data_IF_133671838484
#
_entry.id   IF_133671838484
#
_cell.length_a   1.000
_cell.length_b   1.000
_cell.length_c   1.000
_cell.angle_alpha   90.00
_cell.angle_beta   90.00
_cell.angle_gamma   90.00
#
_symmetry.space_group_name_H-M   'P 1'
#
loop_
_entity.id
_entity.type
_entity.pdbx_description
1 polymer ?
#
# COMPACT_ATOMS: atom_id res chain seq x y z
N UNK A 1 44.92 11.02 -10.15
CA UNK A 1 44.68 10.15 -10.66
C UNK A 1 44.01 9.44 -10.25
N UNK A 2 42.89 8.78 -11.43
CA UNK A 2 41.33 8.72 -10.56
C UNK A 2 41.99 6.79 -10.26
N UNK A 3 41.73 6.12 -9.07
CA UNK A 3 41.92 5.50 -8.33
C UNK A 3 41.42 3.99 -8.91
N UNK A 4 41.93 3.10 -9.86
CA UNK A 4 42.08 1.97 -10.35
C UNK A 4 40.65 1.28 -9.35
N UNK A 5 39.88 0.54 -9.73
CA UNK A 5 38.50 0.29 -9.07
C UNK A 5 38.94 -1.09 -8.18
N UNK A 6 39.03 -1.08 -7.17
CA UNK A 6 39.54 -2.57 -6.20
C UNK A 6 39.30 -3.54 -6.59
N UNK A 7 40.36 -4.68 -7.42
CA UNK A 7 40.04 -5.66 -7.31
C UNK A 7 39.97 -6.59 -6.33
N UNK A 8 38.11 -7.19 -6.83
CA UNK A 8 37.65 -8.14 -6.11
C UNK A 8 36.02 -8.12 -5.99
N UNK A 9 35.08 -9.12 -6.11
CA UNK A 9 33.79 -8.70 -5.82
C UNK A 9 33.74 -7.94 -4.16
N UNK A 10 32.91 -7.02 -4.71
CA UNK A 10 32.47 -5.93 -3.29
C UNK A 10 31.49 -6.67 -1.83
N UNK A 11 31.11 -7.78 -2.71
CA UNK A 11 30.23 -8.92 -1.50
C UNK A 11 31.27 -9.52 -0.67
N UNK A 12 32.09 -10.21 -1.01
CA UNK A 12 33.27 -10.44 -0.07
C UNK A 12 33.48 -9.50 0.90
N UNK A 13 33.45 -8.29 0.70
CA UNK A 13 34.33 -7.23 1.43
C UNK A 13 33.27 -6.76 2.71
N UNK A 14 31.58 -6.95 3.02
CA UNK A 14 30.86 -6.73 3.41
C UNK A 14 30.16 -7.72 4.28
N UNK A 15 30.63 -9.14 3.84
CA UNK A 15 30.66 -10.51 4.25
C UNK A 15 31.21 -10.50 5.24
N UNK A 16 30.82 -11.46 6.55
CA UNK A 16 29.30 -11.42 7.01
C UNK A 16 28.67 -10.08 8.41
N UNK A 17 29.36 -8.94 7.96
CA UNK A 17 29.23 -7.63 8.29
C UNK A 17 27.86 -6.85 8.20
N UNK A 18 27.72 -7.61 6.85
CA UNK A 18 26.14 -6.79 6.32
C UNK A 18 26.08 -7.44 5.26
N UNK A 19 24.68 -8.49 4.67
CA UNK A 19 24.11 -9.05 3.31
C UNK A 19 23.74 -7.55 2.39
N UNK A 20 23.54 -7.67 1.67
CA UNK A 20 22.88 -6.74 0.13
C UNK A 20 23.67 -5.83 0.40
N UNK A 21 24.49 -4.98 0.69
CA UNK A 21 25.08 -3.82 0.24
C UNK A 21 25.54 -3.90 -0.82
N UNK A 22 26.80 -4.96 -1.39
CA UNK A 22 27.62 -5.08 -2.75
C UNK A 22 26.46 -4.44 -3.97
N UNK A 23 25.77 -5.02 -4.11
CA UNK A 23 24.54 -4.93 -5.78
C UNK A 23 24.48 -3.66 -5.35
N UNK A 24 23.12 -3.05 -4.63
CA UNK A 24 23.27 -1.87 -4.76
C UNK A 24 24.44 -0.48 -5.00
N UNK A 25 24.85 -0.76 -4.52
CA UNK A 25 26.07 0.10 -4.40
C UNK A 25 26.82 0.25 -5.76
N UNK A 26 27.28 -0.86 -6.19
CA UNK A 26 27.18 -0.67 -7.50
C UNK A 26 26.52 -0.10 -8.67
N UNK A 27 25.14 -0.32 -8.70
CA UNK A 27 24.47 0.02 -8.87
C UNK A 27 23.70 1.34 -9.45
N UNK A 28 24.08 2.00 -7.81
CA UNK A 28 23.67 3.24 -8.16
C UNK A 28 25.47 4.28 -8.27
N UNK A 29 26.47 3.53 -8.01
CA UNK A 29 27.82 3.82 -8.85
C UNK A 29 27.56 4.19 -10.31
N UNK A 30 26.85 2.71 -10.74
CA UNK A 30 26.68 3.11 -12.62
C UNK A 30 25.48 4.26 -12.54
N UNK A 31 24.81 4.52 -12.27
CA UNK A 31 23.64 5.36 -12.00
C UNK A 31 24.23 6.81 -11.81
N UNK A 32 25.00 6.69 -10.94
CA UNK A 32 25.56 8.66 -10.83
C UNK A 32 26.48 8.71 -11.92
N UNK A 33 26.97 7.68 -12.26
CA UNK A 33 27.80 8.14 -13.35
C UNK A 33 27.32 8.34 -15.16
N UNK A 34 26.06 7.68 -15.32
CA UNK A 34 25.07 8.02 -16.45
C UNK A 34 24.13 9.33 -16.05
N UNK A 35 24.32 10.23 -15.27
CA UNK A 35 23.51 11.85 -15.25
C UNK A 35 21.97 11.28 -15.45
N UNK A 36 21.60 10.07 -15.78
CA UNK A 36 20.51 9.87 -15.41
C UNK A 36 19.95 8.42 -14.55
N UNK A 37 19.54 8.56 -13.28
CA UNK A 37 19.19 7.79 -12.50
C UNK A 37 17.97 7.12 -13.20
N UNK A 38 18.34 5.67 -13.49
CA UNK A 38 16.96 5.13 -13.96
C UNK A 38 15.68 4.72 -12.89
N UNK A 39 14.61 4.54 -13.11
CA UNK A 39 13.48 3.93 -11.86
C UNK A 39 13.97 3.19 -11.07
N UNK A 40 14.79 2.26 -11.21
CA UNK A 40 15.89 1.23 -10.36
C UNK A 40 16.51 1.92 -9.02
N UNK A 41 16.66 3.41 -9.10
CA UNK A 41 17.64 3.83 -8.05
C UNK A 41 16.90 4.07 -7.32
N UNK A 42 15.79 4.08 -6.75
CA UNK A 42 15.01 4.28 -5.75
C UNK A 42 15.23 3.02 -5.04
N UNK A 43 14.89 1.65 -5.77
CA UNK A 43 14.67 0.96 -5.21
C UNK A 43 16.03 -0.16 -4.40
N UNK A 44 17.16 0.36 -5.14
CA UNK A 44 18.82 0.32 -4.72
C UNK A 44 18.65 0.90 -3.15
N UNK A 45 18.16 2.50 -3.39
CA UNK A 45 18.56 3.06 -2.52
C UNK A 45 17.65 2.23 -1.35
N UNK A 46 16.18 1.78 -1.13
CA UNK A 46 15.92 1.27 -0.37
C UNK A 46 16.88 0.20 0.23
N UNK A 47 17.29 -0.91 -0.85
CA UNK A 47 17.64 -2.05 -0.45
C UNK A 47 18.95 -1.55 0.19
N UNK A 48 19.68 -0.65 -0.13
CA UNK A 48 20.61 -0.04 0.51
C UNK A 48 20.73 0.06 1.98
N UNK A 49 19.58 0.67 2.11
CA UNK A 49 19.26 1.48 3.57
C UNK A 49 18.73 0.07 4.49
N UNK A 50 18.19 -0.60 3.49
CA UNK A 50 17.54 -1.53 4.60
C UNK A 50 18.80 -2.66 5.17
N UNK A 51 19.78 -2.63 4.43
CA UNK A 51 21.06 -3.68 4.58
C UNK A 51 21.81 -2.94 5.64
N UNK A 52 22.10 -1.27 5.20
CA UNK A 52 22.63 -0.94 6.30
C UNK A 52 22.06 -0.99 7.77
N UNK A 53 20.81 -0.97 7.89
CA UNK A 53 19.84 -1.06 9.25
C UNK A 53 20.42 -2.49 9.85
N UNK A 54 20.25 -3.48 8.97
CA UNK A 54 20.51 -4.73 9.14
C UNK A 54 22.01 -5.13 9.63
N UNK A 55 23.11 -3.76 8.97
CA UNK A 55 24.41 -3.85 9.28
C UNK A 55 25.00 -4.54 10.92
N UNK A 56 25.82 -4.95 11.46
CA UNK A 56 26.60 -5.01 12.01
C UNK A 56 27.62 -3.94 12.72
N UNK A 57 27.49 -3.05 13.07
CA UNK A 57 28.30 -2.05 12.94
C UNK A 57 29.92 -2.26 13.57
N UNK A 58 29.83 -3.05 14.61
CA UNK A 58 30.90 -3.55 15.63
C UNK A 58 32.18 -4.37 14.67
N UNK A 59 31.29 -4.91 13.49
CA UNK A 59 32.28 -5.61 12.31
C UNK A 59 32.92 -4.69 11.37
N UNK A 60 32.53 -3.39 11.21
CA UNK A 60 32.72 -2.83 9.92
C UNK A 60 34.25 -2.39 10.39
N UNK A 61 35.18 -1.64 9.17
CA UNK A 61 35.98 -0.45 9.99
C UNK A 61 35.24 0.94 9.94
N UNK A 62 35.72 1.45 11.02
CA UNK A 62 35.52 3.41 11.52
C UNK A 62 35.46 3.83 10.11
N UNK A 63 36.60 3.93 9.00
CA UNK A 63 36.31 4.69 7.91
C UNK A 63 35.11 4.21 6.82
N UNK A 64 35.00 2.85 6.90
CA UNK A 64 33.75 2.58 6.03
C UNK A 64 32.36 2.94 6.75
N UNK A 65 32.62 2.42 7.96
CA UNK A 65 31.53 3.26 8.87
C UNK A 65 31.21 5.01 8.99
N UNK A 66 31.28 5.05 8.57
CA UNK A 66 31.71 7.12 8.65
C UNK A 66 31.46 7.61 7.24
N UNK A 67 32.21 6.62 6.03
CA UNK A 67 31.11 6.72 4.38
C UNK A 67 29.98 6.33 4.17
N UNK A 68 30.06 4.98 4.64
CA UNK A 68 28.35 4.54 4.58
C UNK A 68 27.71 5.32 4.99
N UNK A 69 27.03 5.91 6.42
CA UNK A 69 26.51 6.68 7.29
C UNK A 69 26.60 8.33 6.61
N UNK A 70 27.58 8.60 5.92
CA UNK A 70 27.21 9.97 5.25
C UNK A 70 26.89 9.95 3.65
N UNK A 71 27.00 8.61 3.08
CA UNK A 71 26.39 8.37 2.16
C UNK A 71 24.81 7.83 2.29
N UNK A 72 24.25 7.72 3.34
CA UNK A 72 22.95 7.04 3.97
C UNK A 72 22.48 8.36 4.03
N UNK A 73 22.94 9.51 4.53
CA UNK A 73 22.53 10.85 4.64
C UNK A 73 22.40 11.71 3.36
N UNK A 74 23.20 10.98 2.84
CA UNK A 74 22.79 11.99 1.54
C UNK A 74 22.19 11.42 0.30
N UNK A 75 21.32 10.20 0.51
CA UNK A 75 20.23 9.76 -0.14
C UNK A 75 18.98 10.16 0.62
N UNK A 76 18.90 10.32 2.04
CA UNK A 76 18.15 11.03 2.95
C UNK A 76 17.61 12.53 2.70
N UNK A 77 19.09 13.29 2.15
CA UNK A 77 18.64 14.74 1.92
C UNK A 77 17.98 14.73 0.51
N UNK A 78 18.29 13.65 -0.65
CA UNK A 78 18.17 13.53 -1.99
C UNK A 78 16.34 13.01 -2.25
N UNK A 79 16.14 12.35 -1.30
CA UNK A 79 14.64 12.20 -1.13
C UNK A 79 14.14 12.09 0.12
N UNK A 80 13.00 12.69 0.22
CA UNK A 80 12.10 12.64 1.61
C UNK A 80 11.92 11.23 1.77
N UNK A 81 11.62 10.37 0.94
CA UNK A 81 10.55 9.34 1.16
C UNK A 81 11.61 8.14 2.54
N UNK A 82 12.85 7.79 1.45
CA UNK A 82 13.86 7.26 2.57
C UNK A 82 14.32 8.02 3.60
N UNK A 83 14.40 9.32 4.11
CA UNK A 83 15.14 10.09 5.15
C UNK A 83 14.84 9.84 6.39
N UNK A 84 13.65 8.95 7.28
CA UNK A 84 13.43 8.56 8.50
C UNK A 84 14.91 6.93 8.47
N UNK A 85 14.67 6.24 7.49
CA UNK A 85 15.62 5.33 7.47
C UNK A 85 16.94 5.67 7.05
N UNK A 86 17.13 6.71 6.34
CA UNK A 86 18.65 7.25 6.07
C UNK A 86 19.19 7.71 7.28
N UNK A 87 18.70 8.48 7.94
CA UNK A 87 18.86 8.64 9.64
C UNK A 87 19.33 7.51 10.28
N UNK A 88 18.19 6.60 10.59
CA UNK A 88 18.39 5.91 11.28
C UNK A 88 19.36 5.08 10.93
N UNK A 89 19.57 4.84 9.38
CA UNK A 89 21.12 3.98 9.71
C UNK A 89 22.20 4.56 9.73
N UNK A 90 22.49 5.87 9.52
CA UNK A 90 23.54 6.59 9.69
C UNK A 90 23.59 6.68 11.39
N UNK A 91 22.74 6.98 11.96
CA UNK A 91 22.91 7.04 13.86
C UNK A 91 23.62 5.26 13.98
N UNK A 92 23.48 3.73 13.56
CA UNK A 92 23.50 3.35 13.93
C UNK A 92 24.90 2.99 13.39
N UNK A 93 25.38 3.14 12.51
CA UNK A 93 26.68 3.11 11.94
C UNK A 93 27.74 4.24 12.82
N UNK A 94 27.45 5.08 13.03
CA UNK A 94 28.59 5.98 13.89
C UNK A 94 28.24 6.00 15.53
N UNK A 95 27.29 5.05 15.83
CA UNK A 95 27.52 4.92 17.39
C UNK A 95 27.02 6.30 17.99
N UNK A 96 26.33 7.30 17.58
CA UNK A 96 26.35 8.87 17.75
C UNK A 96 24.58 8.36 18.03
N UNK A 97 24.26 8.16 19.47
CA UNK A 97 22.96 8.00 19.82
C UNK A 97 22.47 9.35 20.31
N UNK A 98 21.19 9.72 19.72
CA UNK A 98 21.07 11.21 20.18
C UNK A 98 20.20 10.87 21.56
N UNK A 99 19.73 12.15 21.98
CA UNK A 99 19.40 12.15 23.33
C UNK A 99 17.62 11.59 23.51
N UNK A 100 16.70 11.11 22.06
CA UNK A 100 15.60 10.69 22.15
C UNK A 100 15.96 9.97 20.95
N UNK A 101 15.36 8.41 21.20
CA UNK A 101 15.17 7.85 19.91
C UNK A 101 14.22 7.99 18.79
N UNK A 102 15.17 7.96 17.66
CA UNK A 102 14.44 8.25 16.71
C UNK A 102 13.46 6.98 15.83
N UNK A 103 13.31 5.93 16.66
CA UNK A 103 12.32 4.88 15.90
C UNK A 103 11.12 5.06 15.65
N UNK A 104 10.92 4.64 14.61
CA UNK A 104 9.42 4.51 13.92
C UNK A 104 9.28 3.10 14.68
N UNK A 105 9.18 2.65 15.88
CA UNK A 105 8.87 1.14 16.17
C UNK A 105 8.41 0.94 18.04
N UNK A 106 7.23 0.93 18.08
CA UNK A 106 6.39 0.79 19.02
C UNK A 106 5.99 -1.05 19.06
N UNK A 107 5.54 -0.17 20.83
CA UNK A 107 5.17 -2.07 21.64
C UNK A 107 3.71 -1.55 22.02
N UNK A 108 3.20 -2.16 21.52
CA UNK A 108 1.20 -1.78 22.02
C UNK A 108 0.92 -2.95 22.29
N UNK A 109 -0.42 -3.20 22.49
CA UNK A 109 -1.01 -4.22 23.86
C UNK A 109 -2.56 -4.36 23.33
N UNK A 110 -3.40 -5.17 22.63
CA UNK A 110 -4.61 -5.35 22.22
C UNK A 110 -5.41 -5.66 23.74
N UNK A 111 -4.94 -5.95 24.64
CA UNK A 111 -5.55 -6.46 25.39
C UNK A 111 -6.71 -5.09 26.48
N UNK A 112 -6.54 -3.70 26.00
CA UNK A 112 -6.75 -2.27 26.85
C UNK A 112 -8.49 -2.70 26.90
N UNK A 113 -9.38 -3.63 26.00
CA UNK A 113 -10.59 -3.48 26.29
C UNK A 113 -11.17 -4.95 26.45
N UNK A 114 -11.53 -5.17 27.93
CA UNK A 114 -12.41 -5.69 28.57
C UNK A 114 -12.59 -5.63 30.04
N UNK A 115 -12.07 -4.33 30.52
CA UNK A 115 -12.28 -4.04 32.08
C UNK A 115 -13.91 -3.19 32.40
N UNK A 116 -15.00 -3.99 32.11
CA UNK A 116 -16.44 -3.40 32.18
C UNK A 116 -16.43 -2.29 33.52
N UNK A 117 -16.76 -1.26 33.32
CA UNK A 117 -18.12 -0.64 34.35
C UNK A 117 -18.21 0.71 33.70
N UNK A 118 -18.73 1.16 32.53
CA UNK A 118 -19.19 2.52 32.14
C UNK A 118 -19.77 2.15 31.10
N UNK A 119 -20.82 2.25 30.31
CA UNK A 119 -21.45 1.87 29.07
C UNK A 119 -21.26 2.80 27.53
N UNK A 120 -20.35 3.27 27.78
CA UNK A 120 -19.82 4.35 26.71
C UNK A 120 -18.38 3.33 26.22
N UNK A 121 -18.16 2.89 24.84
CA UNK A 121 -17.66 2.41 23.84
C UNK A 121 -16.36 2.92 23.67
N UNK A 122 -15.49 3.32 24.51
CA UNK A 122 -13.95 4.23 24.24
C UNK A 122 -13.83 3.93 23.11
N UNK A 123 -13.02 4.83 22.42
CA UNK A 123 -12.34 4.79 20.79
C UNK A 123 -11.63 3.95 21.05
N UNK A 124 -10.67 3.83 20.21
CA UNK A 124 -9.72 3.12 20.42
C UNK A 124 -8.21 3.85 21.44
N UNK A 125 -7.21 3.12 21.54
CA UNK A 125 -5.69 3.63 22.28
C UNK A 125 -5.08 4.16 21.16
N UNK A 126 -4.72 5.39 20.74
CA UNK A 126 -4.01 5.99 19.61
C UNK A 126 -2.34 6.46 20.43
N UNK A 127 -1.54 6.27 19.49
CA UNK A 127 0.37 6.20 19.98
C UNK A 127 0.02 7.15 18.77
N UNK A 128 1.02 8.66 19.38
CA UNK A 128 1.57 9.09 17.95
C UNK A 128 3.57 8.88 17.70
N UNK A 129 3.75 8.98 16.90
CA UNK A 129 5.59 8.62 17.13
C UNK A 129 5.45 9.51 16.03
N UNK A 130 6.48 11.05 16.36
CA UNK A 130 6.75 12.18 15.35
C UNK A 130 8.12 12.22 15.58
N UNK A 131 8.55 11.95 14.41
CA UNK A 131 9.94 12.06 13.60
C UNK A 131 10.33 12.88 12.75
N UNK A 132 10.40 14.23 12.57
CA UNK A 132 10.36 14.80 11.65
C UNK A 132 11.54 14.43 10.22
N UNK A 133 11.07 14.03 9.10
CA UNK A 133 9.87 14.76 8.30
C UNK A 133 8.45 13.96 8.63
N UNK A 134 8.50 12.34 9.41
CA UNK A 134 7.17 11.62 9.57
C UNK A 134 6.31 11.73 10.71
N UNK A 135 5.08 11.92 10.55
CA UNK A 135 4.07 11.88 11.63
C UNK A 135 3.54 10.32 11.51
N UNK A 136 3.43 9.73 12.73
CA UNK A 136 2.67 8.31 12.78
C UNK A 136 1.52 8.46 13.54
N UNK A 137 0.35 8.22 13.33
CA UNK A 137 -0.77 7.48 14.21
C UNK A 137 -0.94 6.22 14.32
N UNK A 138 -0.89 5.56 15.51
CA UNK A 138 -0.93 4.22 15.43
C UNK A 138 -2.30 3.83 16.41
N UNK A 139 -3.44 3.68 15.74
CA UNK A 139 -4.67 3.62 16.60
C UNK A 139 -5.07 1.78 16.74
N UNK A 140 -5.58 1.26 18.04
CA UNK A 140 -6.05 0.36 18.23
C UNK A 140 -7.58 0.31 18.54
N UNK A 141 -8.43 -0.29 17.79
CA UNK A 141 -9.71 0.07 17.78
C UNK A 141 -9.94 -1.66 18.83
N UNK A 142 -11.36 -1.22 19.71
CA UNK A 142 -12.06 -2.21 20.10
C UNK A 142 -12.27 -3.24 19.18
N UNK A 143 -12.15 -3.52 17.77
CA UNK A 143 -12.55 -4.17 17.14
C UNK A 143 -11.56 -5.26 16.50
N UNK A 144 -10.63 -4.79 17.20
CA UNK A 144 -9.37 -5.66 16.94
C UNK A 144 -8.82 -5.87 15.84
N UNK A 145 -8.85 -4.12 15.20
CA UNK A 145 -7.71 -3.71 13.86
C UNK A 145 -6.94 -2.99 14.54
N UNK A 146 -5.88 -2.90 14.13
CA UNK A 146 -4.65 -1.61 13.89
C UNK A 146 -4.62 -1.02 13.07
N UNK A 147 -5.34 0.43 12.88
CA UNK A 147 -5.31 1.79 12.15
C UNK A 147 -4.31 2.23 12.37
N UNK A 148 -3.24 2.36 10.88
CA UNK A 148 -2.00 2.77 10.72
C UNK A 148 -2.12 4.17 9.91
N UNK A 149 -1.98 5.53 10.72
CA UNK A 149 -1.94 6.39 9.54
C UNK A 149 -0.37 7.50 9.63
N UNK A 150 0.03 7.72 8.22
CA UNK A 150 1.66 7.89 8.07
C UNK A 150 1.40 9.37 7.38
N UNK A 151 2.26 9.99 7.92
CA UNK A 151 2.27 11.79 7.03
C UNK A 151 4.15 11.93 7.00
N UNK A 152 4.35 11.87 5.71
CA UNK A 152 5.78 12.23 5.40
C UNK A 152 5.80 13.90 4.76
N UNK A 153 6.37 14.92 6.03
CA UNK A 153 6.32 16.71 5.05
C UNK A 153 7.04 16.33 4.06
N UNK A 154 7.06 17.57 3.27
CA UNK A 154 8.05 18.23 2.59
C UNK A 154 9.36 18.64 3.43
N UNK A 155 10.44 18.40 2.92
CA UNK A 155 11.59 19.26 3.58
C UNK A 155 11.59 21.05 3.12
N UNK A 156 11.99 21.45 4.07
CA UNK A 156 11.81 22.84 3.84
C UNK A 156 12.71 23.78 2.87
N UNK A 157 13.60 22.67 2.22
CA UNK A 157 14.40 22.99 1.35
C UNK A 157 13.97 21.52 0.68
N UNK A 158 13.11 21.82 -1.13
CA UNK A 158 12.25 21.10 -2.33
C UNK A 158 13.76 20.03 -2.27
N UNK A 159 13.57 19.10 -2.46
CA UNK A 159 14.56 17.92 -2.52
C UNK A 159 14.52 18.29 -4.28
N UNK A 160 15.77 18.62 -4.50
CA UNK A 160 16.33 19.18 -6.11
C UNK A 160 15.65 17.75 -7.43
N UNK A 161 14.90 16.56 -6.46
CA UNK A 161 14.37 15.87 -7.64
C UNK A 161 13.56 15.17 -6.54
N UNK A 162 12.87 14.57 -6.93
CA UNK A 162 12.22 12.36 -6.38
C UNK A 162 13.24 12.22 -7.07
N UNK A 163 13.88 11.19 -6.28
CA UNK A 163 15.12 9.80 -7.18
C UNK A 163 13.87 9.16 -7.70
N UNK A 164 12.57 8.70 -7.12
CA UNK A 164 11.72 7.56 -7.96
C UNK A 164 10.27 7.82 -8.95
N UNK A 165 9.88 7.27 -9.45
CA UNK A 165 8.66 7.54 -10.45
C UNK A 165 7.86 6.46 -10.12
N UNK A 166 6.39 6.87 -9.64
CA UNK A 166 5.31 5.75 -9.22
C UNK A 166 5.01 6.05 -8.33
N UNK A 167 4.00 5.64 -7.95
CA UNK A 167 3.51 4.75 -6.33
C UNK A 167 4.53 4.17 -5.31
N UNK A 168 4.93 4.64 -4.25
CA UNK A 168 5.29 4.35 -3.10
C UNK A 168 4.16 3.60 -1.79
N UNK A 169 5.29 2.32 -1.87
CA UNK A 169 4.93 1.66 -0.58
C UNK A 169 5.66 1.19 0.55
N UNK A 170 5.03 2.07 1.76
CA UNK A 170 5.42 1.76 2.80
C UNK A 170 5.31 0.66 4.08
N UNK A 171 6.69 -0.05 3.86
CA UNK A 171 6.60 -1.64 4.84
C UNK A 171 5.63 -0.98 6.40
N UNK A 172 4.97 -2.12 6.68
CA UNK A 172 4.71 -1.87 8.31
C UNK A 172 5.17 -3.54 8.39
N UNK A 173 5.34 -3.35 9.33
CA UNK A 173 5.87 -4.99 9.65
C UNK A 173 5.39 -5.16 11.08
N UNK A 174 4.12 -6.36 11.12
CA UNK A 174 3.47 -6.31 12.71
C UNK A 174 4.20 -7.68 13.50
N UNK A 175 4.90 -7.39 14.37
CA UNK A 175 5.65 -9.02 15.24
C UNK A 175 4.38 -9.06 16.46
N UNK A 176 4.26 -10.17 16.43
CA UNK A 176 3.80 -10.78 18.10
C UNK A 176 4.72 -10.94 18.71
N UNK A 177 4.09 -10.39 19.88
CA UNK A 177 5.08 -10.71 20.88
C UNK A 177 4.68 -11.85 21.79
N UNK A 178 5.99 -12.31 22.14
CA UNK A 178 6.22 -13.45 23.14
C UNK A 178 6.00 -13.26 24.61
N UNK A 179 5.22 -14.22 25.29
CA UNK A 179 4.86 -13.55 26.54
C UNK A 179 6.67 -13.21 27.24
N UNK A 180 7.46 -13.74 26.97
CA UNK A 180 8.83 -13.51 27.40
C UNK A 180 8.93 -11.79 27.17
N UNK A 181 9.76 -11.35 27.32
CA UNK A 181 9.95 -9.66 27.49
C UNK A 181 11.14 -9.71 26.39
N UNK A 182 11.46 -10.74 25.71
CA UNK A 182 12.30 -10.93 24.35
C UNK A 182 11.72 -10.34 23.47
N UNK A 183 11.92 -9.07 22.64
CA UNK A 183 11.61 -8.58 21.66
C UNK A 183 11.40 -9.80 20.46
N UNK A 184 9.87 -9.58 20.16
CA UNK A 184 9.33 -10.39 18.87
C UNK A 184 10.23 -11.40 17.91
N UNK A 185 10.19 -12.52 18.65
CA UNK A 185 10.51 -13.86 18.02
C UNK A 185 9.79 -14.83 17.21
N UNK A 186 8.03 -13.77 17.26
CA UNK A 186 7.52 -14.88 16.20
C UNK A 186 7.27 -14.09 14.86
N UNK A 187 7.46 -14.96 13.42
CA UNK A 187 7.23 -14.61 12.35
C UNK A 187 6.25 -13.32 12.19
N UNK A 188 7.12 -12.44 11.62
CA UNK A 188 6.19 -10.63 12.14
C UNK A 188 5.44 -11.12 10.48
N UNK A 189 4.43 -10.03 10.24
CA UNK A 189 3.72 -10.30 9.04
C UNK A 189 3.67 -8.82 8.71
N UNK A 190 4.29 -8.67 7.47
CA UNK A 190 4.96 -7.73 6.63
C UNK A 190 3.10 -7.06 5.69
N UNK A 191 2.77 -5.69 5.53
CA UNK A 191 2.04 -5.24 5.10
C UNK A 191 2.60 -4.39 4.02
N UNK A 192 2.29 -3.57 2.70
CA UNK A 192 2.95 -2.71 2.29
C UNK A 192 1.62 -1.45 1.72
N UNK A 193 1.87 -0.62 2.69
CA UNK A 193 1.11 0.81 2.84
C UNK A 193 1.04 1.56 1.30
N UNK A 194 0.39 1.97 0.68
CA UNK A 194 0.26 2.52 -0.31
C UNK A 194 0.25 4.28 0.22
N UNK A 195 1.56 4.84 -0.34
CA UNK A 195 1.77 6.22 0.14
C UNK A 195 1.33 7.29 -1.31
N UNK A 196 0.08 7.63 -0.89
CA UNK A 196 -0.30 8.91 -2.11
C UNK A 196 0.44 10.45 -1.37
N UNK A 197 0.19 10.96 -2.99
CA UNK A 197 0.86 12.37 -2.62
C UNK A 197 -0.37 13.37 -2.76
N UNK A 198 -0.56 14.18 -1.38
CA UNK A 198 -1.77 15.29 -1.51
C UNK A 198 -0.76 16.25 -0.98
N UNK A 199 -1.27 17.62 -1.61
CA UNK A 199 -0.42 19.07 -1.57
C UNK A 199 0.65 18.76 -0.88
N UNK A 200 1.70 18.43 -1.60
CA UNK A 200 3.38 17.97 -1.03
C UNK A 200 4.13 16.96 -0.10
N UNK A 201 2.38 16.61 0.93
CA UNK A 201 2.84 15.64 1.46
C UNK A 201 2.87 14.31 1.14
N UNK A 202 3.39 13.49 1.93
CA UNK A 202 2.89 11.78 1.39
C UNK A 202 2.38 11.03 2.61
N UNK A 203 0.70 10.79 2.50
CA UNK A 203 -0.05 10.08 3.39
C UNK A 203 -0.17 8.60 2.89
N UNK A 204 -0.42 7.91 3.79
CA UNK A 204 -0.64 6.75 3.81
C UNK A 204 -1.95 6.43 4.67
N UNK A 205 -1.98 5.41 4.83
CA UNK A 205 -3.63 4.50 5.26
C UNK A 205 -3.51 3.10 5.66
N UNK A 206 -3.10 2.15 6.82
CA UNK A 206 -3.30 0.72 6.69
C UNK A 206 -4.19 0.51 7.52
N UNK A 207 -5.41 -0.28 8.07
CA UNK A 207 -6.10 -0.92 8.79
C UNK A 207 -5.44 -2.72 8.68
N UNK A 208 -5.20 -3.02 9.92
CA UNK A 208 -4.17 -4.44 9.85
C UNK A 208 -5.21 -5.28 11.39
N UNK A 209 -5.39 -6.37 11.21
CA UNK A 209 -5.43 -7.37 12.68
C UNK A 209 -4.59 -7.15 13.30
N UNK A 210 -4.96 -6.58 14.67
CA UNK A 210 -3.95 -6.27 15.66
C UNK A 210 -3.77 -7.81 16.12
N UNK A 211 -2.53 -8.13 16.38
CA UNK A 211 -2.50 -9.23 17.15
C UNK A 211 -3.09 -8.83 18.80
N UNK A 212 -3.25 -10.56 19.06
CA UNK A 212 -3.45 -10.42 20.22
C UNK A 212 -2.58 -10.27 21.68
N UNK A 213 -3.01 -9.68 22.53
CA UNK A 213 -2.37 -9.31 24.10
C UNK A 213 -1.19 -8.13 23.21
N UNK A 214 0.36 -8.69 23.82
CA UNK A 214 1.24 -7.54 23.15
C UNK A 214 1.87 -7.74 21.86
N UNK A 215 1.86 -6.50 21.10
CA UNK A 215 3.16 -6.77 19.88
C UNK A 215 3.82 -5.58 19.66
N UNK A 216 4.50 -6.10 18.53
CA UNK A 216 5.34 -4.70 17.95
C UNK A 216 4.96 -4.36 16.43
N UNK A 217 5.27 -2.81 15.98
CA UNK A 217 4.68 -2.20 14.88
C UNK A 217 6.08 -1.92 14.40
N UNK A 218 6.53 -2.21 13.43
CA UNK A 218 7.80 -1.70 12.88
C UNK A 218 7.13 -0.71 11.92
N UNK A 219 7.84 0.67 11.45
CA UNK A 219 7.60 1.22 10.61
C UNK A 219 9.44 1.89 10.06
N UNK A 220 10.31 1.20 10.28
CA UNK A 220 11.64 2.07 10.35
C UNK A 220 12.14 1.40 8.97
N UNK A 221 11.71 0.77 8.09
CA UNK A 221 12.18 0.31 7.05
C UNK A 221 11.65 1.66 5.42
N UNK A 222 12.49 1.47 4.62
CA UNK A 222 11.94 2.53 3.48
C UNK A 222 11.00 2.21 2.91
N UNK A 223 10.21 3.32 2.22
CA UNK A 223 9.37 3.26 1.39
C UNK A 223 9.61 2.77 0.31
N UNK A 224 9.33 1.68 -0.63
CA UNK A 224 9.51 0.99 -2.25
C UNK A 224 8.27 1.54 -3.23
N UNK A 225 8.79 1.67 -4.37
CA UNK A 225 7.83 1.86 -5.33
C UNK A 225 7.65 0.65 -5.69
N UNK A 226 6.15 0.85 -6.21
CA UNK A 226 5.43 -0.22 -5.95
C UNK A 226 5.73 -1.54 -7.35
N UNK A 227 6.37 -1.02 -8.61
CA UNK A 227 6.92 -1.33 -9.48
C UNK A 227 7.87 -2.45 -9.29
N UNK A 228 8.29 -2.05 -8.12
CA UNK A 228 9.89 -2.88 -7.29
C UNK A 228 9.32 -4.00 -6.03
N UNK A 229 7.80 -4.11 -6.18
CA UNK A 229 7.41 -5.52 -5.23
C UNK A 229 7.30 -6.99 -6.25
N UNK A 230 7.97 -7.15 -7.22
CA UNK A 230 7.90 -7.43 -7.89
C UNK A 230 8.40 -9.29 -7.87
N UNK A 231 9.45 -8.95 -6.31
CA UNK A 231 9.63 -10.56 -5.87
C UNK A 231 9.18 -10.17 -4.42
N UNK A 232 7.89 -9.64 -3.84
CA UNK A 232 7.68 -9.75 -2.25
C UNK A 232 6.19 -10.77 -2.85
N UNK A 233 6.22 -11.67 -1.87
CA UNK A 233 5.29 -12.98 -1.63
C UNK A 233 3.95 -12.74 -1.86
N UNK A 234 3.27 -13.71 -2.60
CA UNK A 234 2.01 -13.06 -3.46
C UNK A 234 1.10 -13.30 -2.16
N UNK A 235 1.10 -13.80 -0.87
CA UNK A 235 0.73 -13.42 0.59
C UNK A 235 0.64 -12.48 1.07
N UNK A 236 1.87 -11.68 1.10
CA UNK A 236 1.98 -10.13 1.73
C UNK A 236 1.02 -9.25 0.85
N UNK A 237 0.91 -8.92 -0.30
CA UNK A 237 0.07 -8.53 -0.96
C UNK A 237 -1.45 -8.62 -0.78
N UNK A 238 -1.45 -9.89 -0.99
CA UNK A 238 -2.89 -10.17 -0.82
C UNK A 238 -3.31 -9.71 0.61
N UNK A 239 -2.77 -10.02 1.74
CA UNK A 239 -3.13 -8.98 3.09
C UNK A 239 -3.32 -7.26 2.72
N UNK A 240 -1.93 -6.95 1.97
CA UNK A 240 -1.97 -5.32 1.76
C UNK A 240 -2.93 -4.84 1.06
N UNK A 241 -3.60 -5.51 0.03
CA UNK A 241 -4.89 -5.21 -0.39
C UNK A 241 -5.89 -4.47 0.00
N UNK A 242 -6.30 -5.66 0.79
CA UNK A 242 -7.86 -4.87 1.74
C UNK A 242 -7.41 -4.08 3.06
N UNK A 243 -6.13 -4.21 3.34
CA UNK A 243 -5.70 -3.45 4.87
C UNK A 243 -5.88 -1.98 3.93
N UNK A 244 -5.29 -1.54 2.92
CA UNK A 244 -5.38 -0.45 2.42
C UNK A 244 -6.81 0.12 1.66
N UNK A 245 -7.80 0.65 3.31
CA UNK A 245 -9.18 0.81 3.08
C UNK A 245 -9.07 1.71 2.68
N UNK A 246 -8.73 2.95 2.38
CA UNK A 246 -8.61 4.25 1.56
C UNK A 246 -8.16 4.42 0.41
N UNK A 247 -8.02 3.33 -0.41
CA UNK A 247 -7.31 2.99 -1.71
C UNK A 247 -8.41 1.91 -2.36
N UNK A 248 -9.31 3.11 -3.12
CA UNK A 248 -10.41 2.37 -3.77
C UNK A 248 -9.72 1.29 -4.86
N UNK A 249 -11.09 0.67 -5.04
CA UNK A 249 -10.46 -0.51 -6.16
C UNK A 249 -10.08 0.02 -7.62
N UNK A 250 -10.79 1.14 -8.07
CA UNK A 250 -10.35 2.20 -9.30
C UNK A 250 -8.62 2.68 -9.01
N UNK A 251 -8.60 2.98 -7.92
CA UNK A 251 -7.27 3.22 -7.52
C UNK A 251 -6.45 2.16 -7.78
N UNK A 252 -6.71 1.01 -7.40
CA UNK A 252 -5.83 -0.22 -7.28
C UNK A 252 -5.68 -0.11 -8.42
N UNK A 253 -6.89 -0.53 -9.52
CA UNK A 253 -6.70 -1.10 -10.85
C UNK A 253 -5.71 0.32 -11.69
N UNK A 254 -5.91 1.91 -11.71
CA UNK A 254 -4.73 2.19 -11.69
C UNK A 254 -3.19 2.46 -11.51
N UNK A 255 -2.97 1.98 -10.73
CA UNK A 255 -1.61 2.18 -9.74
C UNK A 255 -1.14 0.76 -10.12
N UNK A 256 -1.63 -0.59 -10.52
CA UNK A 256 -1.43 -1.46 -11.34
C UNK A 256 -1.14 -1.83 -12.92
N UNK A 257 -1.74 -0.77 -13.37
CA UNK A 257 -1.88 -0.76 -14.77
C UNK A 257 -0.82 -0.50 -15.92
N UNK A 258 0.56 0.20 -15.37
CA UNK A 258 1.67 0.36 -15.72
C UNK A 258 2.84 -0.76 -15.33
N UNK A 259 2.03 -2.15 -14.25
CA UNK A 259 2.85 -2.98 -13.57
C UNK A 259 3.06 -4.03 -15.07
N UNK A 260 4.22 -4.90 -14.82
CA UNK A 260 4.52 -5.87 -15.95
C UNK A 260 3.53 -6.42 -15.62
N UNK A 261 3.06 -7.53 -16.63
CA UNK A 261 1.55 -8.53 -16.49
C UNK A 261 1.71 -9.73 -15.21
N UNK A 262 3.41 -9.91 -15.69
CA UNK A 262 3.67 -10.77 -14.36
C UNK A 262 3.69 -10.11 -13.01
N UNK A 263 3.56 -9.22 -12.56
CA UNK A 263 3.57 -8.44 -11.49
C UNK A 263 2.59 -9.34 -10.67
N UNK A 264 3.29 -10.01 -9.29
CA UNK A 264 2.23 -10.66 -8.38
C UNK A 264 0.81 -9.53 -7.64
N UNK A 265 0.63 -8.40 -8.12
CA UNK A 265 -0.15 -7.11 -7.45
C UNK A 265 -1.45 -7.70 -8.51
N UNK A 266 -1.11 -8.03 -9.47
CA UNK A 266 -2.03 -8.24 -10.33
C UNK A 266 -2.96 -9.75 -10.33
N UNK A 267 -2.28 -10.59 -10.31
CA UNK A 267 -3.02 -12.04 -9.06
C UNK A 267 -3.93 -11.46 -7.95
N UNK A 268 -2.92 -10.91 -6.78
CA UNK A 268 -3.37 -10.16 -5.66
C UNK A 268 -4.43 -9.89 -5.95
N UNK A 269 -5.15 -8.76 -6.25
CA UNK A 269 -6.25 -8.07 -6.84
C UNK A 269 -7.35 -8.56 -7.53
N UNK A 270 -6.62 -9.86 -8.16
CA UNK A 270 -7.32 -10.54 -8.88
C UNK A 270 -8.30 -11.62 -7.56
N UNK A 271 -7.48 -12.25 -6.82
CA UNK A 271 -8.09 -13.03 -5.61
C UNK A 271 -8.90 -12.35 -4.47
N UNK A 272 -8.73 -10.97 -4.46
CA UNK A 272 -9.38 -10.27 -3.59
C UNK A 272 -10.61 -9.83 -4.20
N UNK A 273 -10.81 -9.48 -5.20
CA UNK A 273 -11.91 -9.00 -6.46
C UNK A 273 -12.96 -10.23 -6.22
N UNK A 274 -12.58 -11.37 -6.12
CA UNK A 274 -13.23 -12.76 -6.48
C UNK A 274 -14.45 -12.66 -5.68
N UNK A 275 -14.41 -12.52 -4.46
CA UNK A 275 -16.12 -12.65 -3.62
C UNK A 275 -17.29 -11.39 -3.77
N UNK A 276 -16.28 -10.21 -4.32
CA UNK A 276 -16.97 -9.05 -4.20
C UNK A 276 -17.70 -8.97 -6.08
N UNK A 277 -17.10 -9.47 -6.77
CA UNK A 277 -17.45 -9.40 -8.14
C UNK A 277 -19.05 -10.46 -8.27
N UNK A 278 -19.42 -11.33 -7.96
CA UNK A 278 -20.65 -12.12 -7.90
C UNK A 278 -21.84 -10.80 -7.02
N UNK A 279 -21.31 -10.68 -5.99
CA UNK A 279 -22.43 -9.74 -5.17
C UNK A 279 -22.85 -8.44 -6.14
N UNK A 280 -21.86 -7.97 -6.54
CA UNK A 280 -21.65 -6.49 -7.51
C UNK A 280 -22.46 -6.70 -8.76
N UNK A 281 -22.29 -7.74 -9.40
CA UNK A 281 -23.08 -8.56 -10.50
C UNK A 281 -24.61 -8.63 -10.32
N UNK A 282 -24.74 -9.31 -9.37
CA UNK A 282 -26.15 -9.38 -9.15
C UNK A 282 -26.84 -8.15 -8.62
N UNK A 283 -25.63 -7.09 -7.89
CA UNK A 283 -26.82 -5.83 -7.49
C UNK A 283 -26.66 -4.84 -9.28
N UNK A 284 -25.92 -4.65 -9.44
CA UNK A 284 -26.07 -4.63 -11.13
C UNK A 284 -27.10 -5.34 -11.94
N UNK A 285 -27.35 -6.50 -12.16
CA UNK A 285 -28.53 -7.20 -12.92
C UNK A 285 -29.79 -6.53 -11.88
N UNK A 286 -30.20 -6.79 -10.63
CA UNK A 286 -31.49 -6.48 -10.12
C UNK A 286 -31.54 -4.87 -10.77
N UNK A 287 -30.84 -3.83 -10.43
CA UNK A 287 -31.08 -2.70 -10.73
C UNK A 287 -31.75 -2.49 -11.93
N UNK A 288 -31.08 -3.50 -13.24
CA UNK A 288 -31.59 -3.63 -14.73
C UNK A 288 -32.61 -3.84 -14.50
N UNK A 289 -33.05 -4.95 -13.89
CA UNK A 289 -34.22 -5.58 -13.62
C UNK A 289 -35.35 -4.71 -13.13
N UNK A 290 -35.35 -3.79 -11.98
CA UNK A 290 -36.05 -2.83 -11.64
C UNK A 290 -36.59 -1.79 -12.65
N UNK A 291 -35.21 -0.95 -13.36
CA UNK A 291 -35.73 -0.21 -14.70
C UNK A 291 -36.73 -1.00 -15.56
N UNK A 292 -36.33 -2.38 -15.83
CA UNK A 292 -36.93 -3.07 -17.14
C UNK A 292 -38.60 -3.03 -16.62
N UNK A 293 -38.64 -3.80 -15.56
CA UNK A 293 -40.15 -3.91 -14.92
C UNK A 293 -41.21 -2.77 -14.79
N UNK A 294 -40.27 -1.84 -13.76
CA UNK A 294 -40.44 -0.41 -14.45
C UNK A 294 -41.14 0.35 -15.38
N UNK A 295 -40.37 -0.24 -16.69
CA UNK A 295 -40.27 0.53 -17.81
C UNK A 295 -41.85 -0.43 -18.68
N UNK A 296 -41.88 -1.67 -18.13
CA UNK A 296 -43.11 -2.76 -18.70
C UNK A 296 -44.59 -1.83 -17.87
N UNK A 297 -44.06 -1.62 -16.80
CA UNK A 297 -45.51 -1.01 -16.31
C UNK A 297 -46.14 0.18 -16.38
N UNK A 298 -44.86 0.81 -16.68
CA UNK A 298 -45.59 2.46 -17.67
C UNK A 298 -45.75 1.70 -18.45
N UNK A 299 -45.08 1.33 -19.53
CA UNK A 299 -46.12 0.99 -20.72
C UNK A 299 -47.46 0.47 -21.05
N UNK A 300 -47.26 -0.66 -19.96
CA UNK A 300 -48.69 -2.13 -20.22
C UNK A 300 -49.79 -1.59 -19.29
N UNK A 301 -49.63 -0.88 -18.10
CA UNK A 301 -50.71 -0.50 -17.53
C UNK A 301 -51.02 1.20 -17.39
N UNK A 302 -49.72 1.78 -17.23
CA UNK A 302 -50.04 3.43 -16.86
C UNK A 302 -50.00 4.26 -17.97
N UNK A 303 -49.69 3.85 -19.44
CA UNK A 303 -49.69 4.78 -20.86
C UNK A 303 -50.97 5.42 -21.07
N UNK A 304 -51.73 4.37 -21.03
CA UNK A 304 -53.37 4.68 -21.22
C UNK A 304 -54.09 5.35 -20.42
N UNK A 305 -53.68 5.75 -18.88
CA UNK A 305 -54.01 6.58 -18.60
C UNK A 305 -53.65 8.04 -18.31
N UNK A 306 -52.38 8.21 -18.63
CA UNK A 306 -51.66 9.04 -18.75
C UNK A 306 -51.66 10.37 -19.15
N UNK A 307 -51.62 11.69 -19.19
CA UNK A 307 -51.60 12.50 -19.92
C UNK A 307 -50.63 12.42 -20.62
N UNK A 308 -49.87 13.32 -21.75
CA UNK A 308 -49.12 13.42 -22.39
C UNK A 308 -47.47 14.33 -21.46
N UNK A 309 -47.84 15.11 -20.38
CA UNK A 309 -47.27 15.60 -19.72
C UNK A 309 -47.05 14.88 -18.13
N UNK A 310 -47.55 13.81 -18.45
CA UNK A 310 -47.04 13.08 -17.07
C UNK A 310 -46.61 11.84 -17.61
N UNK A 311 -46.54 11.25 -18.83
CA UNK A 311 -45.69 10.27 -19.80
C UNK A 311 -44.40 10.65 -19.95
N UNK A 312 -44.04 12.05 -20.60
CA UNK A 312 -42.84 12.45 -20.18
C UNK A 312 -41.91 12.76 -19.44
N UNK A 313 -42.64 13.27 -18.07
CA UNK A 313 -41.95 13.27 -16.68
C UNK A 313 -41.48 11.60 -16.69
N UNK A 314 -42.33 10.68 -16.31
CA UNK A 314 -42.19 9.22 -16.34
C UNK A 314 -41.07 8.84 -16.77
N UNK A 315 -40.89 9.05 -18.36
CA UNK A 315 -39.63 8.77 -19.53
C UNK A 315 -38.64 9.59 -18.60
N UNK A 316 -38.76 10.77 -18.51
CA UNK A 316 -37.24 11.55 -17.77
C UNK A 316 -36.99 10.67 -16.89
N UNK A 317 -37.74 10.88 -15.69
CA UNK A 317 -37.44 9.48 -14.71
C UNK A 317 -36.72 8.38 -14.89
N UNK A 318 -36.93 7.60 -15.72
CA UNK A 318 -36.56 6.56 -15.89
C UNK A 318 -34.96 6.56 -16.60
N UNK A 319 -35.45 7.31 -17.61
CA UNK A 319 -33.66 8.17 -18.24
C UNK A 319 -32.80 8.11 -16.93
N UNK A 320 -33.16 9.65 -16.43
CA UNK A 320 -32.49 9.68 -14.81
C UNK A 320 -31.55 8.84 -14.49
N UNK A 321 -32.37 7.53 -14.09
CA UNK A 321 -32.17 6.25 -13.19
C UNK A 321 -31.32 5.36 -14.04
N UNK A 322 -31.57 5.06 -15.57
CA UNK A 322 -30.76 4.55 -16.22
C UNK A 322 -29.08 5.30 -16.16
N UNK A 323 -29.25 6.02 -16.50
CA UNK A 323 -27.83 7.13 -16.51
C UNK A 323 -27.10 7.37 -15.42
N UNK A 324 -27.62 7.28 -14.26
CA UNK A 324 -27.18 7.11 -12.99
C UNK A 324 -26.70 5.22 -13.10
N UNK A 325 -26.92 4.72 -13.07
CA UNK A 325 -26.67 3.20 -13.52
C UNK A 325 -25.56 3.06 -13.91
N UNK A 326 -25.71 3.93 -15.02
CA UNK A 326 -24.17 3.36 -15.81
C UNK A 326 -23.29 4.52 -15.59
N UNK A 327 -24.02 5.58 -15.26
CA UNK A 327 -22.45 6.68 -14.88
C UNK A 327 -21.66 5.69 -14.06
N UNK A 328 -22.13 5.34 -12.57
CA UNK A 328 -21.21 4.13 -11.68
C UNK A 328 -21.37 2.74 -12.02
N UNK A 329 -21.29 2.39 -13.12
CA UNK A 329 -21.14 1.35 -13.93
C UNK A 329 -19.37 1.34 -14.46
N UNK A 330 -18.55 -0.16 -14.19
CA UNK A 330 -17.39 0.16 -15.04
C UNK A 330 -17.54 -0.22 -16.63
N UNK A 331 -16.27 0.44 -17.13
CA UNK A 331 -16.61 0.13 -18.58
C UNK A 331 -16.08 -1.51 -18.49
N UNK A 332 -17.17 -1.85 -19.39
CA UNK A 332 -17.04 -3.18 -19.82
C UNK A 332 -16.14 -3.60 -20.50
N UNK A 333 -15.11 -4.35 -19.98
CA UNK A 333 -14.22 -5.02 -21.34
C UNK A 333 -14.97 -5.83 -22.62
N UNK A 334 -13.84 -5.88 -24.06
CA UNK A 334 -14.59 -6.61 -24.96
C UNK A 334 -15.26 -7.75 -24.91
N UNK A 335 -14.59 -8.67 -24.04
CA UNK A 335 -14.50 -9.94 -23.40
C UNK A 335 -16.20 -10.59 -23.04
N UNK A 336 -16.50 -9.25 -21.69
CA UNK A 336 -17.67 -8.95 -21.43
C UNK A 336 -18.76 -8.75 -21.77
N UNK A 337 -18.44 -7.55 -23.31
CA UNK A 337 -19.60 -6.88 -24.24
C UNK A 337 -19.96 -7.65 -24.77
N UNK A 338 -19.12 -8.60 -25.48
CA UNK A 338 -19.68 -9.81 -26.22
C UNK A 338 -20.53 -10.56 -25.72
N UNK A 339 -20.10 -11.22 -24.52
CA UNK A 339 -20.99 -11.95 -23.77
C UNK A 339 -22.47 -11.74 -23.78
N UNK A 340 -21.93 -10.42 -23.22
CA UNK A 340 -23.65 -9.79 -23.00
C UNK A 340 -24.70 -9.49 -24.24
N UNK A 341 -23.77 -8.70 -25.72
CA UNK A 341 -24.59 -8.99 -26.82
C UNK A 341 -25.06 -10.72 -26.95
N UNK A 342 -24.00 -11.64 -26.64
CA UNK A 342 -24.80 -12.93 -26.84
C UNK A 342 -26.03 -13.28 -25.97
N UNK A 343 -26.04 -12.94 -25.07
CA UNK A 343 -27.48 -13.46 -24.02
C UNK A 343 -28.54 -12.60 -24.63
N UNK A 344 -28.33 -11.11 -24.85
CA UNK A 344 -29.04 -9.99 -25.57
C UNK A 344 -30.06 -10.64 -26.71
N UNK A 345 -28.98 -11.01 -27.59
CA UNK A 345 -29.59 -12.17 -28.58
C UNK A 345 -30.26 -13.09 -28.56
N UNK A 346 -30.14 -13.98 -27.34
CA UNK A 346 -30.57 -15.15 -27.17
C UNK A 346 -31.98 -14.43 -25.96
N UNK A 347 -32.63 -13.80 -25.87
CA UNK A 347 -33.59 -12.86 -24.76
C UNK A 347 -33.29 -13.51 -23.82
N UNK A 348 -32.64 -14.19 -22.96
CA UNK A 348 -32.65 -14.30 -21.86
C UNK A 348 -31.45 -13.91 -20.92
N UNK A 349 -31.68 -13.37 -19.72
CA UNK A 349 -30.61 -13.12 -18.89
C UNK A 349 -30.80 -14.65 -18.13
N UNK A 350 -29.94 -15.55 -18.34
CA UNK A 350 -30.19 -17.06 -17.25
C UNK A 350 -29.14 -16.66 -16.14
N UNK A 351 -29.45 -16.53 -14.91
CA UNK A 351 -28.96 -16.62 -13.76
C UNK A 351 -27.96 -18.49 -13.13
N UNK A 352 -26.90 -18.28 -13.18
CA UNK A 352 -25.90 -19.23 -13.04
C UNK A 352 -26.55 -19.85 -11.75
N UNK A 353 -27.67 -19.67 -10.86
CA UNK A 353 -28.22 -20.46 -10.12
C UNK A 353 -29.62 -21.44 -11.17
N UNK A 354 -29.81 -21.21 -12.09
CA UNK A 354 -30.98 -21.71 -12.99
C UNK A 354 -30.07 -22.47 -14.41
N UNK A 355 -28.82 -23.21 -14.18
CA UNK A 355 -28.09 -23.72 -14.47
C UNK A 355 -27.71 -24.93 -13.57
N UNK A 356 -27.99 -26.13 -13.63
CA UNK A 356 -27.61 -27.69 -12.75
C UNK A 356 -28.46 -27.64 -11.76
N UNK A 357 -29.39 -28.64 -11.19
CA UNK A 357 -29.96 -29.63 -11.14
C UNK A 357 -29.26 -30.68 -11.49
#
# INVERSE_FOLDING_TARGET
MPIPPPDGELGHWFTPAASSLAGPLQVLEAGLRTERPGPWFGREAAHLLSGLRAAEPARLPAPTRHALAELADALGEADRAPHHSARLASERLTGLRRIEPIALTRRLDSDFVLRASSGERRPGRTEFLEQWPVAVGLTVTGGGLLEIEMEIEDHPVPPSRRLTDGALCHPVTVRPGTDTDTAGSGPGMRYWMVLDTSEGTLHGFVAVPAPDATFEVDLDAPPVPLRFLDRVSREELEASLPANERVTLSQWHRLIDDLPPHHPAHAALTTVNAPQRPARAAASANAFLEIQTAARQHREIDLDHWASEEARQALTALTARRDEQNAKAEVPGRRAYRKAQANLRAGTQTYAVDGDA
#
